data_IF_109119772650
#
_entry.id   IF_109119772650
#
_cell.length_a   1.000
_cell.length_b   1.000
_cell.length_c   1.000
_cell.angle_alpha   90.00
_cell.angle_beta   90.00
_cell.angle_gamma   90.00
#
_symmetry.space_group_name_H-M   'P 1'
#
loop_
_entity.id
_entity.type
_entity.pdbx_description
1 polymer ?
#
# COMPACT_ATOMS: atom_id res chain seq x y z
N UNK A 1 -6.26 7.57 -74.30
CA UNK A 1 -6.52 8.97 -73.45
C UNK A 1 -8.11 9.16 -73.96
N UNK A 2 -8.81 9.67 -72.66
CA UNK A 2 -9.87 10.59 -72.92
C UNK A 2 -10.23 11.45 -72.06
N UNK A 3 -10.88 12.46 -72.26
CA UNK A 3 -11.26 13.94 -72.44
C UNK A 3 -12.66 14.27 -72.88
N UNK A 4 -13.28 14.91 -71.53
CA UNK A 4 -14.29 16.32 -72.06
C UNK A 4 -13.61 17.30 -71.29
N UNK A 5 -13.76 18.57 -71.96
CA UNK A 5 -14.56 19.61 -71.81
C UNK A 5 -14.63 20.85 -70.63
N UNK A 6 -13.55 21.78 -70.63
CA UNK A 6 -13.65 23.24 -70.25
C UNK A 6 -13.91 24.01 -71.58
N UNK A 7 -14.68 25.17 -71.09
CA UNK A 7 -14.44 26.58 -69.91
C UNK A 7 -15.86 26.64 -69.56
N UNK A 8 -15.66 27.76 -68.81
CA UNK A 8 -15.45 29.44 -68.69
C UNK A 8 -15.70 30.05 -67.50
N UNK A 9 -14.98 31.05 -67.75
CA UNK A 9 -14.88 32.61 -66.59
C UNK A 9 -16.45 33.53 -66.79
N UNK A 10 -16.96 34.11 -65.44
CA UNK A 10 -16.05 34.29 -64.64
C UNK A 10 -16.03 35.88 -65.08
N UNK A 11 -16.98 37.05 -63.88
CA UNK A 11 -16.59 38.55 -63.53
C UNK A 11 -17.80 38.80 -62.97
N UNK A 12 -17.22 39.43 -61.38
CA UNK A 12 -16.83 40.81 -61.25
C UNK A 12 -17.61 41.83 -61.50
N UNK A 13 -17.67 42.92 -60.14
CA UNK A 13 -17.55 43.29 -58.95
C UNK A 13 -18.64 43.29 -58.07
N UNK A 14 -18.73 44.42 -56.72
CA UNK A 14 -17.99 45.30 -56.05
C UNK A 14 -17.89 45.06 -54.80
N UNK A 15 -17.25 45.66 -53.96
CA UNK A 15 -17.06 46.09 -52.43
C UNK A 15 -17.57 47.83 -51.99
N UNK A 16 -18.13 48.43 -50.61
CA UNK A 16 -17.47 48.85 -49.61
C UNK A 16 -18.30 48.42 -48.22
N UNK A 17 -17.49 48.34 -47.40
CA UNK A 17 -17.10 48.88 -45.58
C UNK A 17 -18.37 49.68 -44.77
N UNK A 18 -18.14 49.30 -43.46
CA UNK A 18 -18.46 49.55 -42.32
C UNK A 18 -19.53 49.86 -41.68
N UNK A 19 -19.25 49.42 -39.97
CA UNK A 19 -20.24 49.92 -38.97
C UNK A 19 -19.90 48.75 -38.10
N UNK A 20 -19.36 49.44 -36.75
CA UNK A 20 -19.22 48.49 -35.84
C UNK A 20 -19.99 49.30 -33.83
N UNK A 21 -21.14 48.09 -33.66
CA UNK A 21 -21.04 48.48 -32.01
C UNK A 21 -21.45 47.26 -31.33
N UNK A 22 -21.48 45.94 -30.60
CA UNK A 22 -20.06 46.00 -29.59
C UNK A 22 -21.04 46.29 -28.20
N UNK A 23 -20.99 45.10 -27.39
CA UNK A 23 -21.26 45.02 -25.89
C UNK A 23 -22.91 44.78 -26.21
N UNK A 24 -23.67 44.00 -24.58
CA UNK A 24 -22.73 43.65 -23.60
C UNK A 24 -23.22 42.27 -23.02
N UNK A 25 -22.86 40.91 -23.13
CA UNK A 25 -22.97 39.77 -22.43
C UNK A 25 -22.06 39.50 -21.30
N UNK A 26 -22.06 39.71 -19.92
CA UNK A 26 -21.21 39.21 -19.04
C UNK A 26 -21.50 38.37 -19.06
N UNK A 27 -20.38 37.07 -19.45
CA UNK A 27 -20.66 35.74 -18.37
C UNK A 27 -19.30 35.89 -17.49
N UNK A 28 -19.68 35.59 -16.19
CA UNK A 28 -18.86 35.96 -15.11
C UNK A 28 -18.64 34.55 -14.92
N UNK A 29 -17.53 34.40 -15.63
CA UNK A 29 -16.20 33.77 -15.19
C UNK A 29 -16.12 33.67 -13.17
N UNK A 30 -16.79 33.04 -12.57
CA UNK A 30 -16.47 32.58 -11.42
C UNK A 30 -15.44 31.97 -10.62
N UNK A 31 -13.60 32.56 -11.08
CA UNK A 31 -12.81 31.79 -10.06
C UNK A 31 -13.00 31.49 -8.53
N UNK A 32 -13.41 30.30 -8.28
CA UNK A 32 -13.03 29.91 -6.91
C UNK A 32 -12.07 29.14 -6.85
N UNK A 33 -10.82 30.51 -6.45
CA UNK A 33 -9.81 30.68 -5.64
C UNK A 33 -10.08 30.62 -4.23
N UNK A 34 -9.85 29.14 -3.77
CA UNK A 34 -10.74 28.90 -2.40
C UNK A 34 -9.44 28.66 -1.66
N UNK A 35 -8.46 29.33 -1.27
CA UNK A 35 -7.15 29.11 -0.25
C UNK A 35 -8.19 29.29 1.69
N UNK A 36 -8.83 28.53 1.74
CA UNK A 36 -8.92 28.51 3.48
C UNK A 36 -8.87 27.66 4.71
N UNK A 37 -8.51 28.02 5.43
CA UNK A 37 -8.06 26.82 6.64
C UNK A 37 -8.97 26.16 7.05
N UNK A 38 -8.45 25.18 7.99
CA UNK A 38 -8.96 24.14 8.72
C UNK A 38 -9.51 25.11 9.72
N UNK A 39 -11.42 24.43 9.63
CA UNK A 39 -12.34 24.72 10.78
C UNK A 39 -12.67 24.24 11.86
N UNK A 40 -13.09 24.56 13.15
CA UNK A 40 -12.60 24.47 14.39
C UNK A 40 -14.15 23.14 14.66
N UNK A 41 -13.65 22.20 15.42
CA UNK A 41 -14.92 21.09 16.31
C UNK A 41 -16.25 22.07 16.77
N UNK A 42 -17.31 21.89 17.01
CA UNK A 42 -18.36 21.70 17.28
C UNK A 42 -18.05 20.73 19.17
N UNK A 43 -18.91 20.74 20.14
CA UNK A 43 -18.58 20.22 21.45
C UNK A 43 -19.67 19.21 21.69
N UNK A 44 -18.97 18.02 22.19
CA UNK A 44 -19.55 17.40 23.39
C UNK A 44 -21.14 16.79 22.95
N UNK A 45 -21.07 15.77 22.85
CA UNK A 45 -22.52 14.70 23.43
C UNK A 45 -22.40 14.03 24.95
N UNK A 46 -23.06 13.92 25.20
CA UNK A 46 -22.53 13.37 26.92
C UNK A 46 -23.07 12.12 27.09
N UNK A 47 -22.43 10.83 27.74
CA UNK A 47 -22.81 9.96 28.14
C UNK A 47 -23.99 9.51 28.79
N UNK A 48 -25.05 8.56 28.36
CA UNK A 48 -25.14 7.79 29.27
C UNK A 48 -24.57 5.93 29.63
N UNK A 49 -24.70 6.38 30.78
CA UNK A 49 -23.78 4.76 31.19
C UNK A 49 -25.17 3.62 32.01
N UNK A 50 -25.59 2.68 31.36
CA UNK A 50 -26.49 2.15 32.28
C UNK A 50 -26.63 0.72 32.42
N UNK A 51 -25.78 -0.08 31.59
CA UNK A 51 -25.30 -1.45 31.21
C UNK A 51 -24.20 -2.16 32.00
N UNK A 52 -23.50 -1.34 32.57
CA UNK A 52 -21.92 -1.55 32.95
C UNK A 52 -21.93 -2.13 34.43
N UNK A 53 -22.47 -3.30 34.49
CA UNK A 53 -22.75 -4.02 35.97
C UNK A 53 -22.19 -5.52 35.65
N UNK A 54 -21.11 -5.77 36.78
CA UNK A 54 -20.93 -7.05 37.81
C UNK A 54 -20.56 -7.91 36.54
N UNK A 55 -18.96 -7.93 36.20
CA UNK A 55 -18.33 -9.77 35.84
C UNK A 55 -16.97 -9.63 36.32
N UNK A 56 -16.73 -9.28 37.64
CA UNK A 56 -15.45 -9.87 38.20
C UNK A 56 -15.04 -11.16 39.08
N UNK A 57 -15.08 -11.96 38.01
CA UNK A 57 -15.58 -13.55 38.33
C UNK A 57 -14.11 -14.33 37.56
N UNK A 58 -13.36 -14.94 38.68
CA UNK A 58 -12.17 -15.59 38.02
C UNK A 58 -12.19 -16.14 37.01
N UNK A 59 -11.81 -15.75 35.66
CA UNK A 59 -11.42 -16.48 34.68
C UNK A 59 -10.65 -17.68 34.84
N UNK A 60 -10.72 -18.36 34.88
CA UNK A 60 -9.76 -19.71 34.86
C UNK A 60 -9.23 -19.58 33.71
N UNK A 61 -8.04 -19.62 32.79
CA UNK A 61 -7.70 -20.01 31.68
C UNK A 61 -8.49 -21.58 31.17
N UNK A 62 -9.14 -21.65 30.17
CA UNK A 62 -9.59 -22.95 29.54
C UNK A 62 -7.86 -23.32 28.58
N UNK A 63 -8.32 -24.80 28.74
CA UNK A 63 -6.77 -25.39 28.19
C UNK A 63 -7.75 -25.20 27.07
N UNK A 64 -7.13 -24.52 25.69
CA UNK A 64 -7.68 -24.78 24.15
C UNK A 64 -7.90 -26.04 24.19
N UNK A 65 -9.13 -26.44 23.66
CA UNK A 65 -9.97 -27.61 22.81
C UNK A 65 -8.95 -28.17 21.56
N UNK A 66 -9.13 -29.56 22.08
CA UNK A 66 -8.32 -30.33 20.89
C UNK A 66 -8.67 -30.22 19.72
N UNK A 67 -10.03 -29.67 19.40
CA UNK A 67 -10.98 -29.72 18.45
C UNK A 67 -10.96 -28.77 17.29
N UNK A 68 -10.63 -27.27 17.84
CA UNK A 68 -10.31 -26.04 16.72
C UNK A 68 -9.82 -26.56 15.58
N UNK A 69 -10.42 -26.36 14.12
CA UNK A 69 -9.88 -26.65 13.36
C UNK A 69 -8.44 -26.09 13.05
N UNK A 70 -7.53 -26.94 12.91
CA UNK A 70 -6.37 -26.21 12.52
C UNK A 70 -6.20 -25.32 11.25
N UNK A 71 -6.19 -23.90 11.26
CA UNK A 71 -6.52 -23.49 9.62
C UNK A 71 -5.05 -23.37 8.70
N UNK A 72 -5.59 -23.94 8.06
CA UNK A 72 -4.50 -24.79 6.90
C UNK A 72 -4.05 -23.25 5.91
N UNK A 73 -3.31 -21.93 6.70
CA UNK A 73 -2.17 -21.37 5.41
C UNK A 73 -2.04 -22.16 4.36
N UNK A 74 -2.02 -21.45 3.07
CA UNK A 74 -1.80 -22.12 2.01
C UNK A 74 -0.11 -21.83 1.95
N UNK A 75 0.41 -23.17 1.20
CA UNK A 75 1.47 -23.00 0.93
C UNK A 75 2.23 -21.75 -0.23
N UNK A 76 2.85 -21.51 0.24
CA UNK A 76 3.64 -20.46 -0.55
C UNK A 76 4.69 -19.35 -0.17
N UNK A 77 4.98 -18.36 -0.89
CA UNK A 77 5.71 -17.39 -0.29
C UNK A 77 4.81 -16.71 0.18
N UNK A 78 5.25 -15.81 1.28
CA UNK A 78 4.60 -14.42 2.04
C UNK A 78 5.29 -13.80 2.48
N UNK A 79 4.82 -12.20 2.58
CA UNK A 79 5.64 -11.58 3.39
C UNK A 79 4.66 -11.20 4.54
N UNK A 80 5.70 -11.07 5.56
CA UNK A 80 4.92 -11.56 6.93
C UNK A 80 4.63 -10.20 7.63
N UNK A 81 4.18 -9.56 7.71
CA UNK A 81 3.60 -8.07 8.22
C UNK A 81 3.16 -7.94 9.79
N UNK A 82 3.76 -7.38 10.52
CA UNK A 82 3.23 -6.94 11.98
C UNK A 82 2.21 -5.78 11.67
N UNK A 83 0.97 -6.14 12.53
CA UNK A 83 0.15 -4.98 12.94
C UNK A 83 0.22 -3.55 13.09
N UNK A 84 1.02 -3.94 14.42
CA UNK A 84 1.39 -2.36 15.48
C UNK A 84 2.30 -1.35 14.37
N UNK A 85 3.25 -1.93 13.70
CA UNK A 85 3.93 -1.17 13.57
C UNK A 85 3.92 -1.52 11.85
N UNK A 86 2.91 -2.03 10.74
CA UNK A 86 3.15 -2.25 9.40
C UNK A 86 4.11 -2.35 8.76
N UNK A 87 5.22 -2.96 9.37
CA UNK A 87 6.95 -3.35 9.01
C UNK A 87 6.91 -4.82 9.11
N UNK A 88 7.60 -5.35 8.28
CA UNK A 88 7.71 -7.30 7.65
C UNK A 88 8.93 -7.65 8.75
N UNK A 89 8.23 -9.03 8.47
CA UNK A 89 9.88 -9.72 9.20
C UNK A 89 11.04 -10.00 8.03
N UNK A 90 11.77 -9.38 8.47
CA UNK A 90 12.99 -9.36 8.23
C UNK A 90 14.83 -9.92 8.50
N UNK A 91 15.54 -10.54 7.77
CA UNK A 91 16.52 -10.89 8.06
C UNK A 91 17.50 -10.14 7.81
N UNK A 92 18.97 -9.72 8.93
CA UNK A 92 19.73 -8.69 9.06
C UNK A 92 20.14 -8.81 7.83
N UNK A 93 20.74 -7.57 6.83
CA UNK A 93 21.27 -7.25 6.11
C UNK A 93 21.50 -8.56 4.94
N UNK A 94 19.95 -9.19 4.72
CA UNK A 94 20.41 -10.61 3.87
C UNK A 94 21.18 -11.27 3.91
N UNK A 95 21.76 -11.38 5.24
CA UNK A 95 22.76 -12.49 5.25
C UNK A 95 22.38 -13.68 5.70
N UNK A 96 23.41 -14.91 5.02
CA UNK A 96 22.73 -16.23 5.01
C UNK A 96 23.70 -16.76 6.12
N UNK A 97 24.00 -16.75 6.78
CA UNK A 97 24.69 -17.26 8.09
C UNK A 97 23.52 -17.97 9.07
N UNK A 98 24.01 -18.94 9.60
CA UNK A 98 22.92 -19.45 10.75
C UNK A 98 23.07 -19.03 11.97
N UNK A 99 22.50 -18.33 12.90
CA UNK A 99 22.26 -17.75 14.02
C UNK A 99 22.42 -15.98 13.38
N UNK A 100 21.88 -16.04 12.35
CA UNK A 100 21.82 -14.41 11.89
C UNK A 100 20.19 -14.29 12.27
N UNK A 101 20.23 -12.40 12.97
CA UNK A 101 19.09 -12.25 13.83
C UNK A 101 17.64 -11.94 12.88
N UNK A 102 16.51 -11.94 13.22
CA UNK A 102 15.57 -11.51 12.64
C UNK A 102 15.19 -10.55 13.20
N UNK A 103 14.40 -9.16 12.85
CA UNK A 103 13.95 -8.31 13.06
C UNK A 103 12.38 -7.86 12.29
N UNK A 104 12.24 -6.38 12.59
CA UNK A 104 11.39 -6.13 11.44
C UNK A 104 12.00 -4.90 10.68
N UNK A 105 11.60 -4.78 9.46
CA UNK A 105 12.06 -3.71 8.29
C UNK A 105 11.25 -3.20 7.65
N UNK A 106 11.29 -1.61 7.49
CA UNK A 106 10.61 -0.75 6.21
C UNK A 106 10.35 -2.37 5.00
N UNK A 107 9.21 -2.02 4.28
CA UNK A 107 8.87 -2.93 3.39
C UNK A 107 10.02 -2.90 2.19
N UNK A 108 10.94 -3.11 1.49
CA UNK A 108 12.24 -2.73 0.59
C UNK A 108 11.90 -3.99 -0.57
N UNK A 109 10.89 -5.01 -0.30
CA UNK A 109 10.56 -6.13 -1.57
C UNK A 109 11.95 -6.99 -1.24
N UNK A 110 12.23 -7.24 -0.92
CA UNK A 110 13.87 -8.01 -0.59
C UNK A 110 13.69 -9.81 -0.66
N UNK A 111 14.48 -10.16 -1.09
CA UNK A 111 14.21 -11.69 -0.69
C UNK A 111 14.52 -11.86 0.67
N UNK A 112 15.19 -11.02 1.19
CA UNK A 112 15.59 -11.61 3.28
C UNK A 112 14.14 -11.10 3.77
N UNK A 113 13.37 -10.26 3.29
CA UNK A 113 11.55 -10.54 3.68
C UNK A 113 10.66 -11.04 3.34
N UNK A 114 11.05 -11.86 2.44
CA UNK A 114 9.76 -13.08 1.47
C UNK A 114 9.90 -14.68 2.49
N UNK A 115 9.39 -15.22 2.88
CA UNK A 115 8.80 -16.31 3.94
C UNK A 115 8.43 -17.05 2.78
N UNK A 116 8.65 -18.59 2.57
CA UNK A 116 8.28 -19.57 1.58
C UNK A 116 7.87 -20.42 2.69
N UNK A 117 6.33 -20.28 3.29
CA UNK A 117 5.83 -21.12 3.93
C UNK A 117 5.51 -22.37 3.71
N UNK A 118 5.47 -23.51 4.18
CA UNK A 118 5.44 -25.06 3.93
C UNK A 118 5.39 -25.83 5.27
N UNK A 119 3.71 -26.13 4.78
CA UNK A 119 3.01 -27.17 5.52
C UNK A 119 3.80 -28.37 5.82
N UNK A 120 3.67 -28.59 7.52
CA UNK A 120 4.20 -30.14 8.12
C UNK A 120 3.42 -31.01 8.52
N UNK A 121 3.46 -31.68 9.61
CA UNK A 121 2.73 -32.87 10.19
C UNK A 121 2.13 -32.36 11.18
N UNK A 122 1.21 -31.98 11.52
CA UNK A 122 0.15 -31.80 12.12
C UNK A 122 -0.25 -30.29 12.70
N UNK A 123 -0.45 -29.36 11.52
CA UNK A 123 -0.91 -28.41 11.43
C UNK A 123 -0.07 -27.19 11.64
N UNK A 124 1.74 -27.57 11.93
CA UNK A 124 2.37 -26.41 11.78
C UNK A 124 3.24 -26.64 10.38
N UNK A 125 3.96 -25.31 10.39
CA UNK A 125 4.68 -24.65 9.37
C UNK A 125 5.96 -24.39 9.68
N UNK A 126 7.28 -24.69 8.20
CA UNK A 126 8.39 -24.05 8.58
C UNK A 126 8.00 -22.96 7.40
N UNK A 127 8.72 -21.67 8.25
CA UNK A 127 9.02 -20.31 7.64
C UNK A 127 10.42 -20.27 6.72
N UNK A 128 10.84 -20.43 5.71
CA UNK A 128 11.95 -20.35 5.14
C UNK A 128 12.00 -19.22 4.41
N UNK A 129 13.45 -18.39 4.80
CA UNK A 129 13.86 -17.58 4.36
C UNK A 129 14.36 -17.32 2.45
N UNK A 130 13.59 -16.63 2.03
CA UNK A 130 14.21 -16.81 -0.03
C UNK A 130 15.76 -16.15 -0.14
N UNK A 131 15.97 -15.58 0.74
CA UNK A 131 17.53 -15.11 0.50
C UNK A 131 18.61 -16.10 0.68
N UNK A 132 18.34 -16.91 2.23
CA UNK A 132 19.34 -17.96 2.62
C UNK A 132 19.06 -19.25 2.09
N UNK A 133 17.66 -19.53 2.11
CA UNK A 133 16.89 -20.98 2.08
C UNK A 133 17.04 -21.59 3.70
N UNK A 134 16.96 -20.71 5.01
CA UNK A 134 17.34 -20.97 5.99
C UNK A 134 16.01 -20.83 6.89
N UNK A 135 15.37 -21.59 7.68
CA UNK A 135 14.58 -21.74 8.51
C UNK A 135 14.04 -20.66 9.60
N UNK A 136 12.95 -20.26 9.62
CA UNK A 136 12.87 -19.23 10.88
C UNK A 136 12.61 -20.37 12.21
N UNK A 137 13.68 -20.01 13.59
CA UNK A 137 13.92 -20.53 14.60
C UNK A 137 13.86 -19.14 15.97
N UNK A 138 13.35 -20.01 16.95
CA UNK A 138 13.82 -19.07 18.34
C UNK A 138 15.30 -19.55 18.55
N UNK A 139 15.97 -19.02 19.03
CA UNK A 139 17.42 -19.02 18.94
C UNK A 139 17.47 -20.10 20.03
N UNK A 140 18.65 -21.03 20.36
CA UNK A 140 18.97 -21.86 21.28
C UNK A 140 18.06 -22.28 21.95
N UNK A 141 16.72 -22.93 21.39
CA UNK A 141 15.70 -23.33 21.71
C UNK A 141 15.06 -23.02 22.97
N UNK A 142 15.48 -21.51 22.86
CA UNK A 142 15.04 -20.64 24.28
C UNK A 142 13.56 -21.03 24.79
N UNK A 143 12.93 -21.20 25.70
CA UNK A 143 11.65 -20.89 26.47
C UNK A 143 11.18 -20.02 27.08
N UNK A 144 12.13 -19.10 27.63
CA UNK A 144 11.70 -17.82 28.07
C UNK A 144 11.14 -16.96 27.20
N UNK A 145 10.70 -15.63 27.29
CA UNK A 145 9.90 -14.57 26.95
C UNK A 145 11.24 -13.87 26.65
N UNK A 146 11.83 -13.08 25.84
CA UNK A 146 12.43 -12.48 25.28
C UNK A 146 13.32 -13.37 24.47
N UNK A 147 13.64 -14.85 24.15
CA UNK A 147 14.15 -15.60 23.52
C UNK A 147 13.73 -15.02 21.85
N UNK A 148 15.42 -14.42 21.14
CA UNK A 148 15.12 -13.93 19.89
C UNK A 148 15.19 -14.97 19.08
N UNK A 149 14.15 -14.68 17.61
CA UNK A 149 14.14 -15.76 16.75
C UNK A 149 15.44 -15.01 15.76
N UNK A 150 16.25 -16.00 14.89
CA UNK A 150 17.33 -16.32 14.11
C UNK A 150 16.75 -17.43 13.03
N UNK A 151 17.86 -16.93 12.02
CA UNK A 151 17.66 -17.96 10.80
C UNK A 151 18.63 -18.90 11.21
N UNK A 152 18.32 -20.36 10.64
CA UNK A 152 19.21 -21.11 10.36
C UNK A 152 18.99 -22.52 9.86
N UNK A 153 19.77 -23.70 9.53
CA UNK A 153 19.49 -24.42 8.69
C UNK A 153 18.49 -25.24 8.78
N UNK A 154 17.23 -25.60 7.56
CA UNK A 154 16.31 -26.14 8.40
C UNK A 154 16.11 -27.56 8.42
N UNK A 155 16.64 -28.21 9.84
CA UNK A 155 16.40 -29.82 10.28
C UNK A 155 15.35 -30.11 10.07
N UNK A 156 14.26 -29.30 10.66
CA UNK A 156 12.57 -29.69 11.43
C UNK A 156 12.69 -30.23 12.69
N UNK A 157 13.26 -29.61 13.11
CA UNK A 157 13.52 -29.59 14.93
C UNK A 157 12.33 -28.60 14.90
N UNK A 158 11.67 -28.80 16.23
CA UNK A 158 10.55 -28.01 16.61
C UNK A 158 10.28 -26.59 16.93
N UNK A 159 11.55 -26.01 17.50
CA UNK A 159 12.32 -24.63 17.75
C UNK A 159 12.10 -24.05 16.23
N UNK A 160 11.85 -24.52 14.72
CA UNK A 160 11.92 -24.01 13.79
C UNK A 160 10.36 -23.97 13.22
N UNK A 161 9.16 -25.25 13.79
CA UNK A 161 8.01 -25.31 13.55
C UNK A 161 7.29 -24.20 13.96
N UNK A 162 6.16 -23.69 13.73
CA UNK A 162 5.34 -22.76 13.51
C UNK A 162 3.99 -22.51 13.13
N UNK A 163 2.96 -22.85 14.39
CA UNK A 163 1.34 -22.20 14.06
C UNK A 163 1.01 -21.12 13.48
N UNK A 164 -0.40 -20.83 12.55
CA UNK A 164 -0.69 -20.01 12.34
C UNK A 164 -1.98 -19.93 12.85
N UNK A 165 -1.87 -19.53 14.10
CA UNK A 165 -3.82 -19.30 14.75
C UNK A 165 -4.39 -17.96 14.22
N UNK A 166 -5.45 -17.89 13.30
CA UNK A 166 -6.38 -16.58 12.61
C UNK A 166 -6.54 -15.89 13.78
N UNK A 167 -7.00 -14.95 13.84
CA UNK A 167 -7.57 -14.26 14.39
C UNK A 167 -8.98 -13.31 13.74
N UNK A 168 -9.18 -14.09 12.55
CA UNK A 168 -10.30 -13.75 11.67
C UNK A 168 -10.10 -12.57 10.87
N UNK A 169 -9.69 -11.24 11.68
CA UNK A 169 -9.30 -10.52 10.92
C UNK A 169 -8.09 -9.93 9.91
N UNK A 170 -8.17 -11.14 8.90
CA UNK A 170 -6.90 -11.43 8.43
C UNK A 170 -5.27 -11.17 8.99
N UNK A 171 -5.62 -11.32 10.09
CA UNK A 171 -4.28 -11.43 11.16
C UNK A 171 -4.12 -12.75 11.99
N UNK A 172 -2.62 -13.07 12.08
CA UNK A 172 -2.37 -14.29 12.66
C UNK A 172 -1.79 -14.38 14.12
N UNK A 173 -1.51 -15.40 14.66
CA UNK A 173 -0.80 -15.19 15.97
C UNK A 173 0.31 -16.59 15.29
N UNK A 174 1.48 -16.43 15.34
CA UNK A 174 2.59 -17.11 15.19
C UNK A 174 3.37 -18.03 16.18
N UNK A 175 2.62 -18.97 16.55
CA UNK A 175 2.69 -19.89 17.65
C UNK A 175 4.22 -20.81 17.40
N UNK A 176 5.12 -20.83 18.29
CA UNK A 176 5.95 -21.78 18.00
C UNK A 176 6.00 -23.16 18.82
N UNK A 177 6.46 -24.07 17.84
CA UNK A 177 6.23 -25.66 18.62
C UNK A 177 6.88 -26.18 19.69
N UNK A 178 8.29 -25.69 20.13
CA UNK A 178 9.01 -25.90 21.19
C UNK A 178 8.33 -25.35 22.54
N UNK A 179 8.11 -23.69 22.48
CA UNK A 179 7.91 -23.03 23.56
C UNK A 179 6.27 -22.94 23.76
N UNK A 180 5.52 -22.93 22.76
CA UNK A 180 4.19 -22.47 22.82
C UNK A 180 3.76 -20.86 22.70
N UNK A 181 4.94 -20.54 22.81
CA UNK A 181 4.92 -18.67 22.72
C UNK A 181 5.12 -18.22 21.77
N UNK A 182 4.15 -16.77 21.54
CA UNK A 182 4.07 -16.45 19.70
C UNK A 182 5.37 -15.50 19.47
N UNK A 183 5.66 -15.25 17.97
CA UNK A 183 6.26 -14.36 17.49
C UNK A 183 5.87 -13.22 17.96
N UNK A 184 6.61 -12.00 18.19
CA UNK A 184 6.19 -10.69 19.31
C UNK A 184 7.17 -9.43 18.58
N UNK A 185 7.51 -8.82 18.22
CA UNK A 185 8.09 -7.45 18.31
C UNK A 185 8.64 -7.07 19.33
N UNK A 186 9.87 -6.79 19.97
CA UNK A 186 10.16 -6.18 21.40
C UNK A 186 9.56 -4.90 21.80
N UNK A 187 8.99 -5.24 22.59
CA UNK A 187 8.64 -3.99 23.40
C UNK A 187 7.69 -2.86 22.56
N UNK A 188 6.92 -3.47 21.37
CA UNK A 188 5.46 -2.94 20.44
C UNK A 188 7.16 -2.22 19.81
N UNK A 189 8.08 -2.06 19.57
CA UNK A 189 8.98 -0.83 18.91
C UNK A 189 7.86 -0.69 17.21
N UNK A 190 8.32 0.45 17.08
CA UNK A 190 7.65 0.94 15.90
C UNK A 190 8.81 1.21 14.71
N UNK A 191 10.16 0.88 15.14
CA UNK A 191 10.98 1.53 14.47
C UNK A 191 12.18 -0.07 13.46
N UNK A 192 13.11 0.54 12.65
CA UNK A 192 13.50 -0.47 11.81
C UNK A 192 14.54 -1.13 12.97
N UNK A 193 15.01 -2.27 12.88
CA UNK A 193 15.83 -2.78 13.31
C UNK A 193 15.13 -3.75 15.15
N UNK A 194 13.80 -3.23 14.72
CA UNK A 194 13.32 -3.30 16.00
C UNK A 194 13.16 -5.22 16.31
N UNK A 195 14.27 -6.01 17.28
CA UNK A 195 14.24 -7.30 17.25
C UNK A 195 12.65 -7.73 17.57
N UNK A 196 12.99 -9.21 16.62
CA UNK A 196 11.91 -10.27 16.79
C UNK A 196 12.06 -11.47 17.79
N UNK A 197 11.19 -11.28 18.42
CA UNK A 197 11.20 -12.42 19.51
C UNK A 197 10.36 -13.48 19.81
N UNK A 198 10.20 -14.54 20.68
CA UNK A 198 8.90 -15.06 21.48
C UNK A 198 8.57 -14.50 22.96
N UNK A 199 7.24 -14.21 23.28
CA UNK A 199 6.75 -13.78 23.74
C UNK A 199 5.49 -14.48 24.46
N UNK A 200 4.90 -14.69 25.65
CA UNK A 200 3.68 -15.16 26.22
C UNK A 200 2.77 -14.23 25.37
N UNK A 201 1.73 -14.91 25.25
CA UNK A 201 0.62 -14.42 24.02
C UNK A 201 -0.30 -13.41 25.11
N UNK A 202 -0.65 -12.29 25.01
CA UNK A 202 -1.16 -11.42 25.42
C UNK A 202 -1.56 -10.92 24.44
N UNK A 203 -2.00 -11.13 23.60
CA UNK A 203 -2.93 -10.51 22.35
C UNK A 203 -2.79 -8.85 22.17
N UNK A 204 -1.33 -8.34 22.32
CA UNK A 204 -0.81 -7.02 21.89
C UNK A 204 -0.72 -7.26 20.11
N UNK A 205 -0.76 -6.26 19.28
CA UNK A 205 -1.50 -5.86 18.21
C UNK A 205 0.80 -5.99 17.31
N UNK A 206 1.55 -5.72 18.49
CA UNK A 206 3.57 -6.55 18.14
C UNK A 206 3.12 -8.36 18.04
N UNK A 207 1.98 -8.58 18.52
CA UNK A 207 1.96 -10.11 18.61
C UNK A 207 1.12 -10.84 17.29
N UNK A 208 0.46 -9.61 16.59
CA UNK A 208 -0.14 -10.19 15.43
C UNK A 208 0.15 -10.03 13.98
N UNK A 209 0.00 -10.77 12.96
CA UNK A 209 0.73 -10.92 12.14
C UNK A 209 -0.44 -11.22 10.11
N UNK A 210 0.20 -10.26 9.60
CA UNK A 210 -0.46 -10.50 8.44
C UNK A 210 -0.01 -11.52 6.87
N UNK A 211 -0.50 -11.86 6.38
CA UNK A 211 -0.51 -13.00 5.45
C UNK A 211 -0.40 -12.46 3.80
N UNK A 212 0.99 -11.41 3.41
CA UNK A 212 0.72 -11.31 2.44
C UNK A 212 1.68 -11.93 0.92
N UNK A 213 0.89 -12.50 0.12
CA UNK A 213 1.60 -13.24 -0.96
C UNK A 213 2.77 -11.73 -1.71
N UNK A 214 3.70 -12.53 -1.85
CA UNK A 214 4.66 -11.67 -2.57
C UNK A 214 4.45 -11.79 -4.38
N UNK A 215 3.61 -13.01 -4.72
CA UNK A 215 3.40 -13.32 -6.08
C UNK A 215 1.76 -12.90 -6.57
N UNK A 216 2.53 -10.66 -6.18
CA UNK A 216 1.65 -10.17 -7.39
C UNK A 216 1.80 -9.95 -8.41
N UNK A 217 1.48 -10.67 -9.82
CA UNK A 217 1.96 -10.35 -11.05
C UNK A 217 1.48 -9.53 -11.77
N UNK A 218 1.91 -8.62 -10.75
CA UNK A 218 1.33 -6.85 -11.48
C UNK A 218 2.52 -7.03 -12.78
N UNK A 219 1.64 -6.10 -13.53
CA UNK A 219 2.18 -5.97 -14.83
C UNK A 219 2.71 -4.30 -15.29
N UNK A 220 2.50 -3.32 -14.63
CA UNK A 220 2.84 -2.18 -14.55
C UNK A 220 4.50 -1.62 -15.40
N UNK A 221 4.90 -1.48 -16.27
CA UNK A 221 6.01 -0.64 -16.57
C UNK A 221 5.75 0.67 -17.21
N UNK A 222 6.80 1.06 -16.95
CA UNK A 222 7.03 2.72 -17.65
C UNK A 222 8.10 2.94 -18.58
N UNK A 223 8.07 4.22 -19.57
CA UNK A 223 8.84 4.22 -20.34
C UNK A 223 9.20 5.99 -19.75
N UNK A 224 10.28 6.61 -20.32
CA UNK A 224 10.77 8.30 -20.34
C UNK A 224 11.16 8.63 -21.29
N UNK A 225 10.24 9.69 -21.71
CA UNK A 225 10.75 10.42 -23.31
C UNK A 225 11.86 11.32 -22.97
N UNK A 226 13.17 11.04 -23.28
CA UNK A 226 14.37 11.27 -23.10
C UNK A 226 14.61 13.14 -23.99
N UNK A 227 13.72 13.73 -24.82
CA UNK A 227 14.08 14.68 -25.13
C UNK A 227 13.89 15.66 -24.08
N UNK A 228 15.18 16.96 -24.28
CA UNK A 228 14.59 17.21 -23.30
C UNK A 228 14.66 17.47 -22.16
N UNK A 229 15.35 16.75 -21.80
CA UNK A 229 14.80 16.18 -19.79
C UNK A 229 16.81 16.55 -19.59
N UNK A 230 16.92 17.52 -18.22
CA UNK A 230 17.95 17.57 -17.78
C UNK A 230 18.44 16.15 -16.88
N UNK A 231 20.20 15.79 -17.05
CA UNK A 231 20.33 14.74 -16.39
C UNK A 231 20.35 14.13 -15.40
N UNK A 232 19.92 15.22 -14.25
CA UNK A 232 19.64 15.12 -12.81
C UNK A 232 18.33 14.60 -12.90
N UNK A 233 17.24 15.55 -13.52
CA UNK A 233 15.93 15.31 -13.15
C UNK A 233 15.92 13.99 -13.93
N UNK A 234 16.22 13.68 -14.96
CA UNK A 234 16.27 12.10 -15.52
C UNK A 234 16.74 11.35 -14.61
N UNK A 235 17.82 11.37 -13.70
CA UNK A 235 18.35 10.29 -12.66
C UNK A 235 17.05 10.00 -11.20
N UNK A 236 16.57 11.52 -11.37
CA UNK A 236 15.61 11.53 -10.05
C UNK A 236 14.16 10.56 -10.43
N UNK A 237 14.06 10.93 -11.97
CA UNK A 237 12.64 10.58 -11.98
C UNK A 237 12.76 8.78 -12.74
N UNK A 238 13.66 8.36 -13.04
CA UNK A 238 14.44 7.07 -13.42
C UNK A 238 14.18 6.27 -12.11
N UNK A 239 14.74 6.85 -10.99
CA UNK A 239 15.00 6.31 -9.58
C UNK A 239 13.68 5.97 -9.10
N UNK A 240 12.49 6.98 -9.17
CA UNK A 240 10.95 7.33 -8.71
C UNK A 240 10.88 6.06 -9.05
N UNK A 241 10.20 6.60 -10.12
CA UNK A 241 9.60 5.43 -11.41
C UNK A 241 9.97 4.03 -11.46
N UNK A 242 11.24 3.50 -11.30
CA UNK A 242 11.39 1.88 -10.76
C UNK A 242 10.57 1.53 -9.72
N UNK A 243 11.23 2.61 -8.46
CA UNK A 243 10.73 2.26 -7.14
C UNK A 243 9.59 2.15 -7.21
N UNK A 244 8.77 3.31 -7.36
CA UNK A 244 6.94 3.01 -7.28
C UNK A 244 6.35 1.63 -8.10
N UNK A 245 7.10 1.68 -9.56
CA UNK A 245 6.54 0.68 -10.03
C UNK A 245 6.83 -0.86 -9.65
N UNK A 246 7.83 -1.07 -8.85
CA UNK A 246 8.05 -2.33 -8.07
C UNK A 246 7.23 -2.19 -6.96
N UNK A 247 7.17 -1.27 -6.41
CA UNK A 247 5.73 -1.28 -5.12
C UNK A 247 4.70 -1.68 -5.82
N UNK A 248 4.33 -0.65 -6.23
CA UNK A 248 3.07 -1.34 -7.24
C UNK A 248 2.81 -2.81 -7.50
N UNK A 249 3.67 -3.23 -8.50
CA UNK A 249 3.91 -4.82 -8.68
C UNK A 249 4.08 -5.49 -7.77
N UNK A 250 4.82 -5.44 -6.97
CA UNK A 250 4.80 -6.11 -5.26
C UNK A 250 3.43 -5.85 -4.74
N UNK A 251 2.81 -5.01 -4.79
CA UNK A 251 1.58 -5.00 -3.73
C UNK A 251 -0.10 -5.49 -4.53
N UNK A 252 -0.10 -5.84 -5.90
CA UNK A 252 -0.98 -6.12 -6.35
C UNK A 252 -0.84 -6.71 -7.56
N UNK A 253 -2.29 -7.48 -8.08
CA UNK A 253 -2.06 -8.03 -9.48
C UNK A 253 -2.50 -6.82 -10.93
N UNK A 254 -1.43 -6.13 -11.08
CA UNK A 254 -2.03 -5.07 -11.62
C UNK A 254 -2.33 -5.64 -13.23
N UNK A 255 -3.19 -5.29 -14.29
CA UNK A 255 -3.15 -5.53 -15.96
C UNK A 255 -1.72 -4.94 -16.16
N UNK A 256 -1.41 -5.37 -17.18
CA UNK A 256 -0.37 -5.09 -17.94
C UNK A 256 -0.60 -3.81 -18.50
N UNK A 257 0.22 -2.70 -18.73
CA UNK A 257 0.34 -1.63 -18.67
C UNK A 257 1.82 -1.06 -18.71
N UNK A 258 1.77 0.35 -19.88
CA UNK A 258 3.13 0.72 -19.67
C UNK A 258 2.77 1.81 -20.16
N UNK A 259 3.47 2.75 -18.49
CA UNK A 259 3.19 4.36 -18.35
C UNK A 259 3.91 4.81 -19.09
N UNK A 260 3.79 5.97 -20.12
CA UNK A 260 4.83 7.39 -21.11
C UNK A 260 4.85 7.94 -19.59
N UNK A 261 5.94 8.47 -19.32
CA UNK A 261 6.62 9.05 -18.10
C UNK A 261 7.37 10.24 -19.04
N UNK A 262 6.79 12.06 -18.70
CA UNK A 262 7.36 12.90 -19.33
C UNK A 262 8.00 14.11 -18.19
N UNK A 263 8.75 14.83 -18.77
CA UNK A 263 9.46 16.06 -17.93
C UNK A 263 8.74 16.81 -19.10
N UNK A 264 8.03 18.44 -17.72
CA UNK A 264 7.72 19.41 -18.69
C UNK A 264 7.88 20.26 -17.44
N UNK A 265 8.77 21.46 -17.86
CA UNK A 265 9.05 22.13 -16.94
C UNK A 265 8.04 23.50 -16.59
N UNK A 266 6.36 23.26 -17.42
CA UNK A 266 4.96 23.98 -17.10
C UNK A 266 4.76 23.59 -15.87
N UNK A 267 5.08 22.08 -15.59
CA UNK A 267 4.02 21.75 -14.78
C UNK A 267 4.59 21.74 -13.27
N UNK A 268 4.24 22.60 -12.06
CA UNK A 268 4.75 23.03 -11.12
C UNK A 268 5.36 21.74 -10.17
N UNK A 269 4.38 20.79 -10.02
CA UNK A 269 4.74 19.71 -9.35
C UNK A 269 4.83 18.31 -10.32
N UNK A 270 3.98 17.37 -10.48
CA UNK A 270 3.80 16.15 -11.30
C UNK A 270 2.22 16.25 -11.56
N UNK A 271 1.82 15.74 -12.12
CA UNK A 271 0.30 15.09 -13.21
C UNK A 271 0.50 13.83 -13.54
N UNK A 272 -0.56 12.97 -12.83
CA UNK A 272 -1.06 11.56 -13.28
C UNK A 272 -2.36 11.88 -14.33
N UNK A 273 -2.76 11.37 -15.41
CA UNK A 273 -4.28 11.23 -16.05
C UNK A 273 -4.74 9.80 -15.97
N UNK A 274 -6.08 9.53 -15.86
CA UNK A 274 -6.92 8.10 -15.72
C UNK A 274 -6.89 8.21 -17.29
N UNK A 275 -6.88 9.32 -18.16
CA UNK A 275 -7.54 9.02 -19.70
C UNK A 275 -6.36 9.29 -20.69
N UNK A 276 -5.34 9.33 -19.93
CA UNK A 276 -3.70 8.90 -20.86
C UNK A 276 -2.89 8.58 -20.03
N UNK A 277 -2.13 7.48 -20.83
CA UNK A 277 -1.17 6.49 -19.85
C UNK A 277 -0.16 7.62 -19.54
N UNK A 278 -0.14 9.05 -19.63
CA UNK A 278 1.16 9.48 -18.83
C UNK A 278 1.18 10.35 -17.45
N UNK A 279 2.12 9.92 -16.88
CA UNK A 279 2.49 11.04 -15.91
C UNK A 279 3.97 11.82 -16.41
N UNK A 280 3.63 13.02 -16.06
CA UNK A 280 4.38 14.39 -16.29
C UNK A 280 4.82 14.68 -14.73
N UNK A 281 6.12 15.23 -14.86
CA UNK A 281 6.89 15.68 -13.35
C UNK A 281 7.83 16.92 -14.44
N UNK A 282 6.98 18.27 -13.14
CA UNK A 282 8.33 19.23 -12.70
C UNK A 282 8.96 19.54 -13.02
N UNK A 283 9.56 20.76 -13.21
CA UNK A 283 10.87 21.12 -12.72
C UNK A 283 11.71 21.20 -11.74
N UNK A 284 10.39 21.49 -10.60
CA UNK A 284 11.05 20.76 -9.48
C UNK A 284 11.41 19.55 -8.70
N UNK A 285 12.59 19.40 -8.07
CA UNK A 285 13.32 17.97 -7.55
C UNK A 285 12.26 17.72 -6.53
N UNK A 286 11.99 18.52 -5.72
CA UNK A 286 11.21 17.86 -4.87
C UNK A 286 10.05 17.09 -5.00
N UNK A 287 9.69 17.29 -5.84
CA UNK A 287 8.50 16.72 -6.64
C UNK A 287 9.02 15.10 -7.46
N UNK A 288 10.07 15.07 -7.69
CA UNK A 288 10.60 14.26 -8.55
C UNK A 288 10.65 12.84 -7.81
N UNK A 289 9.99 12.50 -6.71
CA UNK A 289 10.62 11.77 -5.78
C UNK A 289 9.33 10.06 -5.94
N UNK A 290 9.72 9.07 -5.29
CA UNK A 290 9.36 7.90 -5.30
C UNK A 290 7.74 8.01 -4.85
N UNK A 291 7.48 9.09 -3.59
CA UNK A 291 6.25 9.20 -3.14
C UNK A 291 5.19 10.05 -3.77
N UNK A 292 5.86 10.77 -4.72
CA UNK A 292 4.81 11.49 -5.87
C UNK A 292 4.68 10.44 -6.94
N UNK A 293 5.87 9.92 -7.69
CA UNK A 293 5.48 8.85 -8.69
C UNK A 293 4.54 7.31 -8.44
N UNK A 294 4.26 7.27 -7.18
CA UNK A 294 2.88 6.27 -6.28
C UNK A 294 1.83 7.20 -6.60
N UNK A 295 1.96 8.32 -5.93
CA UNK A 295 0.73 9.35 -6.25
C UNK A 295 0.04 9.28 -7.37
N UNK A 296 1.06 9.53 -8.49
CA UNK A 296 0.91 10.03 -9.88
C UNK A 296 0.44 8.65 -10.35
N UNK A 297 0.71 7.67 -10.25
CA UNK A 297 0.30 6.29 -10.73
C UNK A 297 -1.40 5.92 -10.05
N UNK A 298 -1.75 6.15 -8.89
CA UNK A 298 -2.67 6.40 -8.26
C UNK A 298 -3.65 6.69 -9.29
N UNK A 299 -3.42 8.40 -9.59
CA UNK A 299 -4.21 9.17 -10.36
C UNK A 299 -4.37 8.52 -12.03
N UNK A 300 -3.27 7.57 -12.08
CA UNK A 300 -3.28 7.16 -13.36
C UNK A 300 -4.53 5.83 -13.61
N UNK A 301 -4.74 5.06 -12.08
CA UNK A 301 -5.24 4.07 -12.21
C UNK A 301 -6.67 4.84 -11.32
N UNK A 302 -7.41 6.07 -11.86
CA UNK A 302 -8.80 6.95 -11.47
C UNK A 302 -9.07 7.22 -10.37
N UNK A 303 -8.08 7.52 -9.59
CA UNK A 303 -8.23 7.80 -7.84
C UNK A 303 -8.69 9.46 -8.56
N UNK A 304 -9.29 10.44 -7.66
CA UNK A 304 -10.07 11.71 -8.32
C UNK A 304 -10.69 11.58 -9.31
N UNK A 305 -10.10 10.55 -10.65
CA UNK A 305 -10.67 10.81 -11.87
C UNK A 305 -11.64 10.03 -12.41
N UNK A 306 -11.81 8.73 -12.30
CA UNK A 306 -12.91 7.97 -13.10
C UNK A 306 -13.95 8.43 -12.36
N UNK A 307 -15.17 7.48 -13.46
CA UNK A 307 -16.67 7.41 -13.16
C UNK A 307 -17.14 6.49 -11.66
N UNK A 308 -15.96 5.62 -11.51
CA UNK A 308 -16.34 4.36 -10.45
C UNK A 308 -15.47 4.64 -9.29
N UNK A 309 -14.50 6.21 -8.94
CA UNK A 309 -14.28 6.90 -7.76
C UNK A 309 -16.02 7.63 -7.42
N UNK A 310 -16.01 8.37 -8.75
CA UNK A 310 -16.91 9.17 -7.49
C UNK A 310 -18.60 8.46 -7.64
N UNK A 311 -18.85 7.51 -8.35
CA UNK A 311 -20.14 6.32 -7.76
C UNK A 311 -19.87 5.77 -6.33
N UNK A 312 -18.95 5.56 -5.98
CA UNK A 312 -18.31 4.92 -4.55
C UNK A 312 -17.86 5.90 -3.46
N UNK A 313 -17.79 7.11 -3.83
CA UNK A 313 -17.77 8.96 -2.68
C UNK A 313 -18.91 9.49 -2.27
N UNK A 314 -19.01 9.10 -0.93
CA UNK A 314 -20.31 9.78 -0.55
C UNK A 314 -20.32 10.81 0.69
N UNK A 315 -20.53 12.05 1.15
CA UNK A 315 -20.57 12.40 2.27
C UNK A 315 -18.83 12.91 2.66
N UNK A 316 -18.01 12.89 1.48
CA UNK A 316 -16.30 13.09 2.04
C UNK A 316 -16.04 11.78 2.35
N UNK A 317 -16.26 10.38 2.41
CA UNK A 317 -15.87 9.68 2.15
C UNK A 317 -16.19 8.15 0.91
N UNK A 318 -15.07 7.48 1.09
CA UNK A 318 -14.97 6.35 -0.04
C UNK A 318 -15.45 5.15 0.51
N UNK A 319 -16.66 4.37 -0.26
CA UNK A 319 -17.71 3.10 0.51
C UNK A 319 -17.54 2.23 -0.25
N UNK A 320 -16.75 1.84 -1.14
CA UNK A 320 -16.51 0.76 -1.45
C UNK A 320 -16.19 -0.30 -1.22
N UNK A 321 -16.58 -1.88 -0.42
CA UNK A 321 -16.56 -2.88 0.04
C UNK A 321 -15.46 -3.58 0.21
N UNK A 322 -14.53 -3.89 -0.91
CA UNK A 322 -13.29 -4.29 -0.86
C UNK A 322 -12.07 -2.92 -0.34
N UNK A 323 -12.56 -1.67 -0.27
CA UNK A 323 -11.53 -0.55 0.14
C UNK A 323 -11.58 -0.91 1.38
N UNK A 324 -12.98 -0.55 1.88
CA UNK A 324 -13.40 -0.47 3.38
C UNK A 324 -13.02 -1.81 4.46
N UNK A 325 -13.29 -2.82 3.86
CA UNK A 325 -12.62 -3.90 4.59
C UNK A 325 -11.03 -4.10 4.52
N UNK A 326 -10.25 -3.56 3.40
CA UNK A 326 -9.09 -3.22 3.17
C UNK A 326 -8.65 -1.99 4.24
N UNK A 327 -8.95 -1.24 4.85
CA UNK A 327 -8.29 0.09 5.78
C UNK A 327 -9.09 -0.79 7.05
N UNK A 328 -9.73 -0.94 7.08
CA UNK A 328 -10.43 -2.20 8.52
C UNK A 328 -9.27 -2.83 8.75
N UNK A 329 -8.43 -3.87 7.96
CA UNK A 329 -7.37 -4.58 7.85
C UNK A 329 -6.32 -4.20 8.18
N UNK A 330 -6.66 -3.41 8.02
CA UNK A 330 -4.88 -2.83 8.44
C UNK A 330 -5.05 -1.51 9.81
N UNK A 331 -6.00 -0.89 9.66
CA UNK A 331 -6.16 0.16 11.16
C UNK A 331 -7.32 -0.37 12.25
N UNK A 332 -8.37 0.18 11.70
CA UNK A 332 -9.15 0.00 13.15
C UNK A 332 -11.19 -0.63 13.04
N UNK A 333 -11.93 -1.32 12.79
CA UNK A 333 -13.18 -1.41 12.17
C UNK A 333 -14.28 -0.07 12.06
N UNK A 334 -13.30 0.58 12.58
CA UNK A 334 -14.01 2.17 12.41
C UNK A 334 -13.19 3.22 11.27
N UNK A 335 -12.17 2.78 10.76
CA UNK A 335 -11.32 3.68 10.12
C UNK A 335 -11.74 3.98 9.02
N UNK A 336 -12.29 4.95 8.54
CA UNK A 336 -12.38 5.49 6.32
C UNK A 336 -11.66 5.70 6.16
N UNK A 337 -11.88 5.73 4.96
CA UNK A 337 -10.92 6.32 3.86
C UNK A 337 -12.12 7.94 3.54
N UNK A 338 -10.95 9.13 4.34
CA UNK A 338 -11.95 10.23 2.83
C UNK A 338 -11.22 10.60 2.08
N UNK A 339 -12.00 11.40 1.69
CA UNK A 339 -11.75 11.92 0.15
C UNK A 339 -11.72 13.43 0.14
N UNK A 340 -11.34 14.06 -1.12
CA UNK A 340 -11.79 15.58 -1.61
C UNK A 340 -10.70 15.86 -2.56
N UNK A 341 -10.99 16.59 -3.46
CA UNK A 341 -9.63 17.48 -4.34
C UNK A 341 -9.50 16.89 -5.57
N UNK A 342 -10.25 15.63 -5.46
CA UNK A 342 -9.20 14.84 -6.14
C UNK A 342 -8.55 13.64 -5.24
N UNK A 343 -8.40 13.87 -4.16
CA UNK A 343 -7.43 12.82 -3.31
C UNK A 343 -7.93 12.25 -2.04
N UNK A 344 -7.44 11.33 -1.59
CA UNK A 344 -8.09 10.56 -0.58
C UNK A 344 -6.88 10.39 0.69
N UNK A 345 -7.46 9.90 2.00
CA UNK A 345 -6.33 9.83 3.05
C UNK A 345 -7.31 8.80 4.03
N UNK A 346 -6.48 8.52 5.28
CA UNK A 346 -4.91 8.12 4.93
C UNK A 346 -4.88 7.42 3.89
N UNK A 347 -3.15 7.42 3.90
CA UNK A 347 -2.51 6.75 2.76
C UNK A 347 -2.08 7.26 1.33
N UNK A 348 -2.70 8.81 1.05
CA UNK A 348 -3.10 8.87 -0.48
C UNK A 348 -1.65 8.84 -1.01
N UNK A 349 -0.78 9.55 0.12
CA UNK A 349 0.58 10.13 -0.39
C UNK A 349 0.58 11.48 -0.73
N UNK A 350 -0.57 12.27 -0.21
CA UNK A 350 -1.01 13.94 -0.66
C UNK A 350 0.71 15.01 -0.84
N UNK A 351 1.12 14.82 1.15
CA UNK A 351 1.99 15.32 1.18
C UNK A 351 3.68 14.85 1.68
N UNK A 352 4.85 14.92 1.81
CA UNK A 352 5.77 14.36 2.60
C UNK A 352 5.78 13.44 3.90
N UNK A 353 5.04 14.22 4.77
CA UNK A 353 4.56 14.08 6.03
C UNK A 353 3.70 12.84 6.01
N UNK A 354 3.13 12.48 4.89
CA UNK A 354 2.51 10.96 4.88
C UNK A 354 3.34 9.78 4.22
N UNK A 355 4.82 10.11 3.78
CA UNK A 355 5.98 9.14 3.67
C UNK A 355 6.07 8.10 4.77
N UNK A 356 5.73 7.00 4.56
CA UNK A 356 6.56 5.84 5.18
C UNK A 356 6.48 4.57 4.32
N UNK A 357 7.36 3.85 4.70
CA UNK A 357 7.08 2.44 4.09
C UNK A 357 5.98 1.59 4.31
N UNK A 358 4.93 2.01 5.48
CA UNK A 358 4.12 1.50 5.80
C UNK A 358 2.88 1.83 4.96
N UNK A 359 2.75 3.57 4.69
CA UNK A 359 2.13 4.47 3.83
C UNK A 359 1.94 3.89 2.22
N UNK A 360 3.39 3.50 1.69
CA UNK A 360 3.76 2.84 0.76
C UNK A 360 3.06 1.85 0.47
N UNK A 361 3.36 1.00 1.12
CA UNK A 361 2.34 -0.24 1.06
C UNK A 361 0.90 0.00 0.97
N UNK A 362 0.43 0.37 1.93
CA UNK A 362 -1.13 0.46 2.41
C UNK A 362 -1.40 1.28 1.08
N UNK A 363 -0.82 2.50 0.65
CA UNK A 363 -1.41 3.00 -1.19
C UNK A 363 -1.76 2.38 -1.76
N UNK A 364 -1.03 1.32 -2.22
CA UNK A 364 -0.61 0.18 -3.43
C UNK A 364 -2.09 -1.06 -2.99
N UNK A 365 -2.18 -1.16 -2.04
CA UNK A 365 -3.26 -2.43 -1.35
C UNK A 365 -4.58 -1.31 -1.90
N UNK A 366 -5.18 -0.09 -0.84
CA UNK A 366 -5.85 0.83 -0.84
C UNK A 366 -6.43 0.74 -2.64
N UNK A 367 -6.16 1.40 -3.45
CA UNK A 367 -5.86 1.79 -4.91
C UNK A 367 -6.07 0.60 -5.78
N UNK A 368 -6.04 -0.61 -5.39
CA UNK A 368 -6.40 -1.83 -5.83
C UNK A 368 -7.78 -2.45 -5.18
N UNK A 369 -7.74 -2.16 -4.39
CA UNK A 369 -9.63 -2.11 -3.76
C UNK A 369 -10.34 -1.05 -4.39
N UNK A 370 -10.34 -0.04 -4.28
CA UNK A 370 -10.86 1.50 -5.09
C UNK A 370 -11.14 0.61 -6.45
N UNK A 371 -10.26 -0.21 -7.65
CA UNK A 371 -10.44 -0.92 -8.63
C UNK A 371 -11.48 -1.52 -8.77
N UNK A 372 -11.37 -2.98 -7.30
CA UNK A 372 -11.95 -4.12 -7.35
C UNK A 372 -13.54 -3.34 -7.03
N UNK A 373 -13.85 -2.21 -6.70
CA UNK A 373 -14.77 -1.68 -6.04
C UNK A 373 -15.16 -0.86 -7.40
N UNK A 374 -14.67 -0.75 -8.35
CA UNK A 374 -15.38 -0.65 -9.99
C UNK A 374 -14.32 0.45 -10.54
N UNK A 375 -13.26 1.16 -9.30
CA UNK A 375 -12.44 2.91 -9.91
C UNK A 375 -12.04 2.39 -11.50
#
# INVERSE_FOLDING_TARGET
>A
MHTPYKPNKLIMERNFMKGRVMHLLLLSVILFSSNCKKETTPASLSQNDSDAKSLTGKIKLAALSSAEPLQTVANGTFVIVNKLSGKVLDVDGYKTTDGTTVWQYGATGGSNQKWTLKLRTGGYYSAIDNSSGKGLQVDDAGKSDGAITTIATYTGATKQQWQFVSLQNGYYKIVNRYSGKVLDVNGGSLDDLGKVQQWTSNNGDNQQWALLKPTYNGQLTWQLTTTNVPADAQARIKAAMNDACARFNAGANWPARTLTVEYNPDVPTADGSSGSSNIRFGADASYQTVRTAMHEIAHTYGVGQSGGWYSNTSTGDFLGSNTVATIHAFETPTSAIHTGGGHFWPYGLNYDDEWSETAAFRQVKLVYAMRTDGM
#
